data_IF_875960940231
#
_entry.id   IF_875960940231
#
_cell.length_a   1.000
_cell.length_b   1.000
_cell.length_c   1.000
_cell.angle_alpha   90.00
_cell.angle_beta   90.00
_cell.angle_gamma   90.00
#
_symmetry.space_group_name_H-M   'P 1'
#
loop_
_entity.id
_entity.type
_entity.pdbx_description
1 polymer ?
#
# COMPACT_ATOMS: atom_id res chain seq x y z
N UNK A 1 -17.85 57.37 -12.49
CA UNK A 1 -17.75 56.27 -12.97
C UNK A 1 -16.97 55.65 -11.88
N UNK A 2 -17.22 54.61 -11.10
CA UNK A 2 -15.83 54.73 -10.01
C UNK A 2 -15.57 52.85 -10.71
N UNK A 3 -14.95 52.33 -11.50
CA UNK A 3 -14.55 50.69 -11.82
C UNK A 3 -14.09 50.29 -10.29
N UNK A 4 -14.50 49.27 -9.79
CA UNK A 4 -14.16 48.19 -9.06
C UNK A 4 -12.82 47.59 -9.62
N UNK A 5 -12.23 47.41 -9.07
CA UNK A 5 -10.75 46.02 -9.77
C UNK A 5 -10.99 44.92 -8.30
N UNK A 6 -11.61 44.04 -9.02
CA UNK A 6 -12.14 42.70 -8.32
C UNK A 6 -10.54 42.13 -8.65
N UNK A 7 -9.51 42.11 -7.38
CA UNK A 7 -8.58 41.12 -7.45
C UNK A 7 -9.02 39.98 -6.78
N UNK A 8 -8.64 39.16 -7.98
CA UNK A 8 -8.84 37.78 -7.60
C UNK A 8 -7.79 36.92 -7.46
N UNK A 9 -7.71 36.77 -5.91
CA UNK A 9 -6.58 36.11 -5.26
C UNK A 9 -6.73 34.69 -5.31
N UNK A 10 -6.14 34.48 -6.45
CA UNK A 10 -5.37 32.50 -6.56
C UNK A 10 -4.60 32.35 -5.42
N UNK A 11 -5.37 30.96 -4.23
CA UNK A 11 -4.20 30.41 -3.56
C UNK A 11 -3.98 29.65 -4.00
N UNK A 12 -2.74 29.42 -4.53
CA UNK A 12 -2.00 28.86 -4.85
C UNK A 12 -1.63 28.17 -3.78
N UNK A 13 -2.58 26.78 -3.54
CA UNK A 13 -1.95 25.73 -2.56
C UNK A 13 -0.80 25.04 -2.98
N UNK A 14 -0.07 25.82 -2.44
CA UNK A 14 1.70 24.80 -2.76
C UNK A 14 1.78 23.32 -2.34
N UNK A 15 1.58 22.65 -2.87
CA UNK A 15 1.78 21.34 -2.99
C UNK A 15 3.49 20.96 -1.95
N UNK A 16 3.03 21.22 -0.78
CA UNK A 16 4.60 20.89 -0.09
C UNK A 16 5.29 19.18 -0.98
N UNK A 17 5.88 18.97 -1.07
CA UNK A 17 6.93 18.07 -1.16
C UNK A 17 6.53 17.44 -0.31
N UNK A 18 5.94 15.74 0.06
CA UNK A 18 5.74 15.31 1.11
C UNK A 18 7.74 14.87 1.90
N UNK A 19 7.51 15.03 2.89
CA UNK A 19 8.46 15.03 3.36
C UNK A 19 8.85 13.21 3.79
N UNK A 20 10.49 13.07 4.07
CA UNK A 20 10.69 11.62 4.25
C UNK A 20 10.01 11.25 5.49
N UNK A 21 10.03 11.71 6.20
CA UNK A 21 9.22 10.78 7.03
C UNK A 21 7.43 10.43 6.86
N UNK A 22 7.26 11.27 5.93
CA UNK A 22 5.59 10.45 5.52
C UNK A 22 6.09 9.46 4.75
N UNK A 23 7.03 9.58 3.44
CA UNK A 23 7.16 8.45 2.61
C UNK A 23 7.48 7.53 3.35
N UNK A 24 7.94 7.29 4.72
CA UNK A 24 8.62 6.06 5.08
C UNK A 24 7.93 5.64 5.95
N UNK A 25 6.47 6.27 6.14
CA UNK A 25 5.51 6.04 7.28
C UNK A 25 5.63 6.23 8.85
N UNK A 26 6.95 7.13 8.90
CA UNK A 26 7.42 7.58 10.27
C UNK A 26 6.24 8.50 10.60
N UNK A 27 5.01 8.61 10.84
CA UNK A 27 4.10 9.44 11.41
C UNK A 27 2.64 8.55 11.77
N UNK A 28 1.36 9.27 12.50
CA UNK A 28 0.90 8.88 12.92
C UNK A 28 -0.63 9.22 11.58
N UNK A 29 -1.08 8.21 11.31
CA UNK A 29 -2.38 8.53 10.81
C UNK A 29 -3.62 9.04 11.16
N UNK A 30 -3.57 8.70 12.15
CA UNK A 30 -4.77 9.35 13.19
C UNK A 30 -4.54 10.93 13.56
N UNK A 31 -3.45 11.47 13.48
CA UNK A 31 -3.20 12.96 13.90
C UNK A 31 -2.64 13.61 12.42
N UNK A 32 -2.79 13.51 11.54
CA UNK A 32 -2.88 13.47 10.07
C UNK A 32 -4.08 14.45 9.39
N UNK A 33 -4.26 15.61 9.21
CA UNK A 33 -5.57 16.00 8.55
C UNK A 33 -6.33 15.06 6.99
N UNK A 34 -4.89 14.85 6.32
CA UNK A 34 -4.64 14.10 5.15
C UNK A 34 -5.75 12.93 5.36
N UNK A 35 -5.64 12.11 6.48
CA UNK A 35 -6.39 11.06 6.35
C UNK A 35 -7.73 10.97 7.17
N UNK A 36 -8.46 10.04 6.62
CA UNK A 36 -10.23 9.54 6.70
C UNK A 36 -9.93 8.42 7.54
N UNK A 37 -10.62 8.22 8.99
CA UNK A 37 -10.78 7.20 9.89
C UNK A 37 -11.91 6.28 8.85
N UNK A 38 -11.82 5.04 8.90
CA UNK A 38 -12.80 4.04 7.94
C UNK A 38 -13.63 3.79 8.60
N UNK A 39 -14.99 3.82 7.89
CA UNK A 39 -16.13 3.17 9.06
C UNK A 39 -15.98 1.90 8.75
N UNK A 40 -17.02 1.11 10.27
CA UNK A 40 -17.04 -0.12 10.59
C UNK A 40 -17.39 -0.74 9.48
N UNK A 41 -18.26 -0.73 8.31
CA UNK A 41 -19.53 -1.11 7.89
C UNK A 41 -17.79 -1.33 6.52
N UNK A 42 -17.10 -0.79 6.65
CA UNK A 42 -15.80 -0.88 4.94
C UNK A 42 -15.18 -1.54 5.73
N UNK A 43 -14.75 -2.04 6.71
CA UNK A 43 -13.63 -2.74 7.25
C UNK A 43 -13.73 -3.94 7.92
N UNK A 44 -12.75 -4.62 7.86
CA UNK A 44 -12.79 -6.46 8.94
C UNK A 44 -11.50 -6.13 9.19
N UNK A 45 -11.46 -7.44 10.10
CA UNK A 45 -9.46 -7.44 10.60
C UNK A 45 -8.91 -6.83 11.46
N UNK A 46 -7.69 -6.56 10.39
CA UNK A 46 -7.16 -5.34 10.77
C UNK A 46 -6.90 -3.86 10.68
N UNK A 47 -8.24 -3.72 9.30
CA UNK A 47 -8.30 -2.55 8.86
C UNK A 47 -9.39 -1.73 9.87
N UNK A 48 -9.82 -2.08 11.48
CA UNK A 48 -11.16 -2.13 11.92
C UNK A 48 -10.31 -1.15 13.00
N UNK A 49 -10.88 0.47 12.49
CA UNK A 49 -10.12 1.68 13.41
C UNK A 49 -8.93 2.13 12.44
N UNK A 50 -8.71 1.69 11.18
CA UNK A 50 -7.84 2.19 10.49
C UNK A 50 -8.27 3.60 9.71
N UNK A 51 -7.16 3.89 8.94
CA UNK A 51 -6.87 5.02 8.25
C UNK A 51 -7.00 4.87 6.94
N UNK A 52 -7.63 5.47 5.84
CA UNK A 52 -6.85 5.91 4.38
C UNK A 52 -6.58 7.11 4.34
N UNK A 53 -5.67 7.86 3.12
CA UNK A 53 -5.63 9.15 2.71
C UNK A 53 -7.32 9.60 2.07
N UNK A 54 -8.07 10.37 2.52
CA UNK A 54 -8.95 11.17 2.36
C UNK A 54 -9.41 10.78 1.02
N UNK A 55 -8.88 11.24 -0.06
CA UNK A 55 -8.90 11.11 -1.52
C UNK A 55 -9.18 9.52 -1.70
N UNK A 56 -8.41 8.76 -1.28
CA UNK A 56 -8.41 7.09 -1.42
C UNK A 56 -9.69 6.91 -0.92
N UNK A 57 -10.26 6.75 0.35
CA UNK A 57 -11.21 5.92 1.06
C UNK A 57 -12.46 6.75 0.51
N UNK A 58 -12.58 8.09 -0.04
CA UNK A 58 -13.78 8.65 -1.10
C UNK A 58 -13.94 7.72 -1.91
N UNK A 59 -13.09 7.46 -3.07
CA UNK A 59 -12.91 6.57 -4.40
C UNK A 59 -13.03 5.74 -3.86
N UNK A 60 -12.92 4.96 -2.96
CA UNK A 60 -12.80 3.52 -2.40
C UNK A 60 -14.71 3.07 -2.35
N UNK A 61 -14.89 4.18 -1.42
CA UNK A 61 -16.43 4.23 -0.99
C UNK A 61 -17.35 4.48 -1.99
N UNK A 62 -17.36 5.47 -3.55
CA UNK A 62 -17.72 5.34 -4.62
C UNK A 62 -17.35 3.89 -5.36
N UNK A 63 -16.31 3.32 -5.21
CA UNK A 63 -16.24 1.71 -5.83
C UNK A 63 -17.26 1.13 -5.21
N UNK A 64 -16.70 0.57 -3.96
CA UNK A 64 -17.78 0.00 -3.06
C UNK A 64 -19.49 0.24 -3.50
N UNK A 65 -19.59 1.09 -3.22
CA UNK A 65 -20.86 1.23 -3.92
C UNK A 65 -21.55 0.84 -4.96
N UNK A 66 -20.51 0.92 -5.91
CA UNK A 66 -20.70 0.54 -7.17
C UNK A 66 -20.84 -1.01 -7.50
N UNK A 67 -19.48 -1.62 -6.45
CA UNK A 67 -19.70 -3.21 -6.70
C UNK A 67 -20.96 -3.31 -6.10
N UNK A 68 -21.48 -2.87 -4.72
CA UNK A 68 -22.50 -3.47 -3.78
C UNK A 68 -23.92 -3.48 -5.09
N UNK A 69 -24.49 -3.25 -6.09
CA UNK A 69 -25.63 -2.88 -6.57
C UNK A 69 -25.10 -4.45 -7.87
N UNK A 70 -24.61 -4.46 -7.79
CA UNK A 70 -23.77 -6.09 -8.49
C UNK A 70 -23.65 -6.96 -7.47
N UNK A 71 -24.34 -6.91 -6.11
CA UNK A 71 -24.51 -8.31 -5.27
C UNK A 71 -22.52 -8.51 -4.68
N UNK A 72 -21.48 -7.66 -4.92
CA UNK A 72 -20.62 -7.48 -4.82
C UNK A 72 -19.94 -6.76 -3.45
N UNK A 73 -19.34 -7.56 -2.34
CA UNK A 73 -19.15 -6.80 -1.01
C UNK A 73 -17.64 -6.54 -1.37
N UNK A 74 -17.14 -5.59 -1.48
CA UNK A 74 -15.69 -4.85 -0.92
C UNK A 74 -15.29 -4.68 0.38
N UNK A 75 -14.60 -5.20 1.01
CA UNK A 75 -14.37 -5.54 2.73
C UNK A 75 -12.57 -5.11 2.71
N UNK A 76 -12.49 -3.91 2.96
CA UNK A 76 -11.14 -3.25 3.68
C UNK A 76 -10.37 -3.93 4.62
N UNK A 77 -9.06 -5.06 4.34
CA UNK A 77 -8.82 -5.74 5.68
C UNK A 77 -7.39 -5.06 6.06
N UNK A 78 -6.92 -4.92 5.34
CA UNK A 78 -5.60 -3.77 5.69
C UNK A 78 -6.07 -2.57 5.22
N UNK A 79 -5.53 -1.52 5.61
CA UNK A 79 -5.06 0.21 5.44
C UNK A 79 -4.06 0.68 5.51
N UNK A 80 -3.56 2.05 6.07
CA UNK A 80 -2.49 2.55 5.91
C UNK A 80 -1.67 1.85 7.69
N UNK A 81 -0.31 1.78 7.46
CA UNK A 81 0.29 1.01 7.78
C UNK A 81 1.76 2.02 8.39
N UNK A 82 1.40 2.73 9.14
CA UNK A 82 2.87 3.23 9.96
C UNK A 82 4.07 2.61 9.67
N UNK A 83 5.05 2.74 10.08
CA UNK A 83 6.44 2.32 10.19
C UNK A 83 6.39 1.28 11.46
N UNK A 84 6.15 1.74 12.49
CA UNK A 84 6.30 1.03 13.72
C UNK A 84 5.00 -0.01 13.78
N UNK A 85 3.51 -0.35 12.70
CA UNK A 85 3.22 -1.26 12.29
C UNK A 85 3.60 -2.34 11.46
N UNK A 86 4.71 -1.65 10.35
CA UNK A 86 4.86 -2.21 9.45
C UNK A 86 6.40 -3.29 9.96
N UNK A 87 6.94 -2.59 10.90
CA UNK A 87 8.06 -3.18 12.17
C UNK A 87 7.73 -4.01 12.81
N UNK A 88 6.71 -4.11 13.26
CA UNK A 88 5.84 -5.69 14.22
C UNK A 88 5.93 -6.36 13.26
N UNK A 89 5.13 -6.57 11.74
CA UNK A 89 5.08 -7.07 10.53
C UNK A 89 6.29 -7.86 10.63
N UNK A 90 6.88 -7.28 9.86
CA UNK A 90 8.51 -7.59 9.40
C UNK A 90 9.14 -8.78 10.52
N UNK A 91 8.88 -7.68 11.97
CA UNK A 91 10.26 -8.26 13.14
C UNK A 91 9.71 -9.72 13.76
N UNK A 92 8.28 -9.34 13.56
CA UNK A 92 7.70 -10.82 14.34
C UNK A 92 7.93 -12.21 13.13
N UNK A 93 8.06 -11.89 11.90
CA UNK A 93 8.61 -13.03 10.97
C UNK A 93 9.80 -13.21 10.50
N UNK A 94 11.11 -12.62 10.83
CA UNK A 94 12.13 -12.01 11.08
C UNK A 94 12.57 -13.32 12.25
N UNK A 95 11.93 -12.95 13.68
CA UNK A 95 12.66 -13.23 14.51
C UNK A 95 11.45 -14.75 14.77
N UNK A 96 11.20 -15.31 13.71
CA UNK A 96 10.22 -16.74 13.60
C UNK A 96 9.02 -16.61 14.85
N UNK A 97 8.72 -15.49 15.50
CA UNK A 97 7.41 -15.54 16.07
C UNK A 97 6.20 -15.91 15.05
N UNK A 98 6.50 -15.88 13.64
CA UNK A 98 5.20 -16.02 12.98
C UNK A 98 5.98 -16.63 11.62
N UNK A 99 5.71 -17.75 11.46
CA UNK A 99 5.91 -18.63 10.34
C UNK A 99 5.79 -18.21 8.87
N UNK A 100 6.57 -17.91 8.12
CA UNK A 100 6.49 -17.64 6.56
C UNK A 100 6.05 -18.67 5.92
N UNK A 101 5.43 -19.14 5.07
CA UNK A 101 4.93 -20.43 4.12
C UNK A 101 5.27 -21.74 5.15
N UNK A 102 4.90 -21.40 6.31
CA UNK A 102 5.46 -22.75 7.33
C UNK A 102 6.83 -23.10 7.86
N UNK A 103 7.93 -22.04 7.35
CA UNK A 103 9.20 -22.24 8.11
C UNK A 103 9.54 -21.16 8.88
N UNK A 104 9.65 -21.63 9.89
CA UNK A 104 10.86 -20.55 11.07
C UNK A 104 11.62 -20.25 10.43
N UNK A 105 12.00 -18.81 10.07
CA UNK A 105 13.31 -18.06 9.45
C UNK A 105 14.63 -17.69 10.35
N UNK A 106 14.39 -18.34 11.63
CA UNK A 106 15.92 -17.95 12.65
C UNK A 106 16.50 -19.19 12.08
N UNK A 107 16.13 -20.22 11.53
CA UNK A 107 17.54 -21.26 10.42
C UNK A 107 17.84 -20.61 9.76
N UNK A 108 17.55 -19.79 9.30
CA UNK A 108 18.19 -19.17 7.66
C UNK A 108 18.97 -17.49 8.16
N UNK A 109 20.49 -18.32 8.19
CA UNK A 109 21.46 -17.34 8.36
C UNK A 109 22.06 -16.57 7.51
N UNK A 110 21.71 -16.57 6.34
CA UNK A 110 22.13 -15.73 5.68
C UNK A 110 20.82 -14.43 5.79
N UNK A 111 21.38 -13.55 5.71
CA UNK A 111 20.24 -12.17 6.27
C UNK A 111 19.34 -11.58 4.66
N UNK A 112 19.57 -11.57 3.67
CA UNK A 112 19.62 -11.16 2.31
C UNK A 112 18.04 -12.73 2.09
N UNK A 113 18.78 -13.91 1.92
CA UNK A 113 17.92 -14.84 1.75
C UNK A 113 16.58 -14.95 2.99
N UNK A 114 16.71 -14.42 4.20
CA UNK A 114 15.85 -14.25 5.01
C UNK A 114 14.86 -13.40 4.82
N UNK A 115 15.70 -12.33 4.34
CA UNK A 115 14.86 -10.90 3.96
C UNK A 115 13.85 -11.28 2.68
N UNK A 116 14.42 -11.88 1.50
CA UNK A 116 14.20 -12.12 0.21
C UNK A 116 12.80 -12.72 0.49
N UNK A 117 12.86 -13.74 1.62
CA UNK A 117 11.87 -14.97 2.04
C UNK A 117 10.38 -14.44 2.04
N UNK A 118 10.88 -13.11 3.27
CA UNK A 118 9.33 -12.29 4.01
C UNK A 118 9.14 -11.60 2.67
N UNK A 119 9.83 -10.58 2.25
CA UNK A 119 9.65 -9.83 1.11
C UNK A 119 8.62 -10.46 0.00
N UNK A 120 8.43 -12.11 0.03
CA UNK A 120 7.62 -12.39 -1.12
C UNK A 120 6.13 -11.63 -1.23
N UNK A 121 5.85 -11.63 0.47
CA UNK A 121 4.29 -11.13 0.96
C UNK A 121 4.26 -9.83 1.82
N UNK A 122 5.79 -9.31 2.28
CA UNK A 122 5.98 -8.11 3.07
C UNK A 122 6.51 -7.13 3.05
N UNK A 123 6.52 -6.08 2.91
CA UNK A 123 7.24 -4.91 2.90
C UNK A 123 8.11 -5.02 4.02
N UNK A 124 9.44 -3.98 3.71
CA UNK A 124 10.69 -3.96 4.67
C UNK A 124 10.02 -2.32 5.50
N UNK A 125 9.94 -2.05 6.52
CA UNK A 125 9.75 -0.97 7.32
C UNK A 125 10.26 -0.22 6.38
N UNK A 126 9.50 1.26 5.96
CA UNK A 126 9.84 2.42 5.03
C UNK A 126 10.31 2.26 3.45
N UNK A 127 9.26 0.97 3.29
CA UNK A 127 9.46 0.61 1.98
C UNK A 127 8.07 -0.03 1.30
N UNK A 128 7.28 0.40 2.30
CA UNK A 128 5.78 -0.32 2.21
C UNK A 128 5.11 0.78 1.24
N UNK A 129 4.30 0.07 0.27
CA UNK A 129 3.40 1.52 -0.15
C UNK A 129 1.48 1.88 0.64
N UNK A 130 1.99 1.08 1.54
CA UNK A 130 0.58 1.27 2.85
C UNK A 130 1.20 2.48 3.27
N UNK A 131 2.30 2.94 3.35
CA UNK A 131 2.72 3.81 4.28
C UNK A 131 2.36 5.03 3.91
N UNK A 132 1.79 5.10 2.53
CA UNK A 132 0.99 6.48 2.00
C UNK A 132 -0.08 6.53 2.07
N UNK A 133 -0.93 5.48 2.49
CA UNK A 133 -2.29 5.60 2.89
C UNK A 133 -2.72 5.72 1.59
N UNK A 134 -2.50 4.85 0.14
CA UNK A 134 -3.00 4.92 -1.07
C UNK A 134 -3.39 3.52 -1.61
N UNK A 135 -2.31 2.47 -0.41
CA UNK A 135 -2.67 1.36 -0.58
C UNK A 135 -3.87 0.62 0.31
N UNK A 136 -4.73 -0.55 -0.22
CA UNK A 136 -5.05 -1.22 0.65
C UNK A 136 -5.20 -2.49 0.17
N UNK A 137 -5.60 -4.06 1.43
CA UNK A 137 -5.75 -5.22 0.67
C UNK A 137 -7.36 -5.22 1.00
N UNK A 138 -8.48 -6.00 0.26
CA UNK A 138 -9.55 -6.30 0.04
C UNK A 138 -9.97 -7.58 0.51
N UNK A 139 -10.61 -7.90 0.66
CA UNK A 139 -11.47 -9.04 0.91
C UNK A 139 -10.52 -10.67 1.88
N UNK A 140 -9.50 -10.72 1.51
CA UNK A 140 -8.62 -12.01 1.66
C UNK A 140 -7.31 -11.37 1.50
N UNK A 141 -6.16 -12.37 2.37
CA UNK A 141 -4.70 -11.87 2.01
C UNK A 141 -4.15 -13.79 1.39
N UNK A 142 -5.17 -14.56 0.65
CA UNK A 142 -4.87 -15.37 -0.19
C UNK A 142 -5.34 -15.82 -1.32
N UNK A 143 -4.34 -15.69 -2.42
CA UNK A 143 -4.53 -15.82 -3.71
C UNK A 143 -6.05 -16.88 -4.04
N UNK A 144 -5.54 -18.12 -3.27
CA UNK A 144 -6.80 -19.10 -3.61
C UNK A 144 -8.11 -18.63 -3.18
N UNK A 145 -8.66 -17.65 -1.93
CA UNK A 145 -9.87 -17.07 -2.07
C UNK A 145 -10.51 -16.63 -3.57
N UNK A 146 -10.25 -15.82 -4.07
CA UNK A 146 -10.07 -15.20 -5.38
C UNK A 146 -10.09 -16.17 -6.52
N UNK A 147 -9.94 -18.07 -6.94
CA UNK A 147 -10.08 -18.70 -7.93
C UNK A 147 -11.45 -19.04 -7.71
N UNK A 148 -12.36 -19.13 -6.54
CA UNK A 148 -13.43 -19.69 -6.70
C UNK A 148 -14.54 -18.88 -5.69
N UNK A 149 -16.12 -18.96 -6.27
CA UNK A 149 -16.79 -18.49 -5.55
C UNK A 149 -17.38 -17.20 -5.68
N UNK A 150 -17.39 -16.41 -4.40
CA UNK A 150 -17.52 -15.02 -4.46
C UNK A 150 -16.11 -14.19 -4.71
N UNK A 151 -14.70 -14.94 -4.00
CA UNK A 151 -14.02 -14.47 -4.11
C UNK A 151 -13.41 -14.37 -5.95
N UNK A 152 -13.67 -15.07 -6.61
CA UNK A 152 -13.50 -14.92 -8.14
C UNK A 152 -14.27 -13.93 -8.48
N UNK A 153 -15.86 -13.69 -7.96
CA UNK A 153 -16.12 -12.92 -8.55
C UNK A 153 -16.07 -11.51 -8.39
N UNK A 154 -15.59 -11.14 -6.64
CA UNK A 154 -14.67 -9.84 -6.76
C UNK A 154 -13.79 -9.49 -7.32
N UNK A 155 -13.23 -10.37 -7.58
CA UNK A 155 -11.68 -10.27 -8.38
C UNK A 155 -11.43 -9.83 -9.97
N UNK A 156 -12.82 -10.62 -10.54
CA UNK A 156 -13.50 -10.10 -11.73
C UNK A 156 -14.09 -9.13 -11.84
N UNK A 157 -14.83 -9.14 -10.99
CA UNK A 157 -15.43 -7.46 -10.74
C UNK A 157 -14.45 -6.03 -10.82
N UNK A 158 -13.01 -6.53 -10.10
CA UNK A 158 -11.98 -5.35 -9.66
C UNK A 158 -11.45 -5.28 -10.81
N UNK A 159 -11.04 -6.63 -11.47
CA UNK A 159 -9.91 -6.45 -12.89
C UNK A 159 -11.08 -5.35 -13.82
N UNK A 160 -12.06 -5.40 -13.75
CA UNK A 160 -12.99 -4.83 -15.07
C UNK A 160 -12.98 -3.67 -14.40
N UNK A 161 -13.38 -3.55 -13.50
CA UNK A 161 -14.03 -1.68 -12.85
C UNK A 161 -13.11 -1.09 -12.18
N UNK A 162 -11.95 -1.57 -11.04
CA UNK A 162 -11.37 -0.92 -10.54
C UNK A 162 -10.97 0.39 -11.11
N UNK A 163 -10.42 0.30 -11.98
CA UNK A 163 -9.72 1.35 -12.88
C UNK A 163 -10.46 2.73 -12.98
N UNK A 164 -11.72 2.76 -13.39
CA UNK A 164 -12.93 3.62 -13.45
C UNK A 164 -12.97 4.75 -11.85
N UNK A 165 -12.61 3.97 -10.73
CA UNK A 165 -12.15 4.83 -9.96
C UNK A 165 -11.04 5.10 -9.70
N UNK A 166 -10.12 4.82 -10.52
CA UNK A 166 -8.63 5.10 -9.99
C UNK A 166 -8.03 4.08 -9.33
N UNK A 167 -8.24 3.05 -9.49
CA UNK A 167 -7.55 1.81 -8.54
C UNK A 167 -6.80 0.67 -9.82
N UNK A 168 -5.70 0.77 -8.82
CA UNK A 168 -4.87 -0.56 -10.20
C UNK A 168 -4.81 -1.55 -8.85
N UNK A 169 -4.10 -3.00 -9.68
CA UNK A 169 -3.35 -3.89 -8.71
C UNK A 169 -2.33 -3.76 -8.97
N UNK A 170 -1.19 -3.40 -8.22
CA UNK A 170 0.41 -3.04 -8.21
C UNK A 170 0.93 -4.31 -8.62
N UNK A 171 0.55 -5.43 -8.12
CA UNK A 171 1.30 -6.93 -7.71
C UNK A 171 0.50 -7.82 -8.57
N UNK A 172 0.79 -7.55 -9.91
CA UNK A 172 -0.01 -8.64 -10.79
C UNK A 172 1.15 -9.79 -11.03
N UNK A 173 0.63 -10.54 -12.18
CA UNK A 173 1.50 -11.77 -11.66
C UNK A 173 3.08 -11.76 -12.70
N UNK A 174 4.00 -12.11 -12.10
CA UNK A 174 5.22 -12.02 -12.57
C UNK A 174 5.35 -12.31 -14.04
N UNK A 175 4.71 -12.90 -14.85
CA UNK A 175 4.91 -13.31 -16.01
C UNK A 175 4.99 -12.60 -17.03
N UNK A 176 4.62 -11.69 -16.91
CA UNK A 176 4.93 -9.93 -17.15
C UNK A 176 6.23 -9.51 -16.80
N UNK A 177 7.21 -10.17 -16.62
CA UNK A 177 8.93 -9.47 -16.43
C UNK A 177 8.49 -8.77 -15.38
N UNK A 178 7.69 -8.70 -14.32
CA UNK A 178 7.88 -7.51 -13.16
C UNK A 178 8.32 -8.49 -12.26
N UNK A 179 9.18 -7.24 -11.29
CA UNK A 179 9.76 -8.19 -10.49
C UNK A 179 9.10 -7.76 -8.65
N UNK A 180 10.09 -8.29 -7.55
CA UNK A 180 9.65 -7.30 -6.23
C UNK A 180 8.46 -8.80 -5.74
N UNK A 181 7.74 -7.98 -4.93
CA UNK A 181 6.64 -9.07 -4.85
C UNK A 181 5.85 -10.37 -5.37
N UNK A 182 5.68 -11.30 -4.87
CA UNK A 182 4.53 -12.37 -5.54
C UNK A 182 3.08 -11.82 -5.85
N UNK A 183 2.46 -12.25 -6.63
CA UNK A 183 1.18 -11.76 -7.15
C UNK A 183 0.33 -11.62 -5.46
N UNK A 184 -0.27 -10.24 -5.70
CA UNK A 184 -1.26 -10.47 -4.88
C UNK A 184 -2.61 -9.63 -4.99
N UNK A 185 -3.49 -10.59 -5.29
CA UNK A 185 -4.68 -10.29 -5.80
C UNK A 185 -5.56 -9.35 -4.90
N UNK A 186 -5.58 -9.38 -4.11
CA UNK A 186 -5.76 -8.69 -2.86
C UNK A 186 -5.79 -7.15 -2.88
N UNK A 187 -4.41 -7.24 -3.12
CA UNK A 187 -3.74 -5.39 -3.03
C UNK A 187 -3.80 -4.58 -3.99
N UNK A 188 -4.46 -3.31 -3.69
CA UNK A 188 -5.20 -2.53 -4.70
C UNK A 188 -4.65 -0.65 -4.50
N UNK A 189 -3.87 -0.19 -5.50
CA UNK A 189 -3.24 1.16 -5.53
C UNK A 189 -4.30 2.26 -6.01
N UNK A 190 -4.79 3.35 -4.93
CA UNK A 190 -5.04 4.30 -5.55
C UNK A 190 -4.21 5.11 -6.48
N UNK A 191 -3.92 5.22 -7.84
CA UNK A 191 -3.40 5.71 -8.86
C UNK A 191 -3.12 7.57 -8.50
N UNK A 192 -3.92 8.10 -8.57
CA UNK A 192 -4.20 9.76 -8.56
C UNK A 192 -3.16 10.15 -7.43
N UNK A 193 -2.97 9.14 -6.78
CA UNK A 193 -2.29 9.89 -5.43
C UNK A 193 -0.91 9.18 -5.63
N UNK A 194 -0.27 7.37 -5.54
CA UNK A 194 0.32 7.21 -5.61
C UNK A 194 1.31 6.69 -6.51
N UNK A 195 1.48 7.66 -7.64
CA UNK A 195 1.88 7.71 -8.41
C UNK A 195 2.66 8.85 -8.30
N UNK A 196 2.30 10.36 -7.64
CA UNK A 196 3.02 10.88 -7.38
C UNK A 196 4.23 10.98 -5.83
N UNK A 197 3.42 9.45 -5.03
CA UNK A 197 3.89 9.40 -4.02
C UNK A 197 5.45 8.64 -4.66
N UNK A 198 4.74 7.67 -5.51
CA UNK A 198 6.39 6.66 -5.65
C UNK A 198 7.35 7.73 -6.54
N UNK A 199 7.28 8.76 -7.39
CA UNK A 199 8.33 9.46 -7.79
C UNK A 199 8.97 10.64 -6.58
N UNK A 200 8.03 10.77 -5.70
CA UNK A 200 8.66 11.42 -4.39
C UNK A 200 9.64 10.50 -3.83
N UNK A 201 9.45 9.05 -3.59
CA UNK A 201 9.91 8.15 -2.58
C UNK A 201 11.03 7.81 -3.89
N UNK A 202 11.17 7.70 -4.92
CA UNK A 202 12.14 7.45 -5.66
C UNK A 202 13.67 8.70 -6.07
N UNK A 203 13.22 9.84 -5.79
CA UNK A 203 13.97 11.04 -5.54
C UNK A 203 14.70 11.24 -4.73
N UNK A 204 13.83 11.29 -3.49
CA UNK A 204 14.20 11.20 -1.98
C UNK A 204 14.73 10.50 -1.10
N UNK A 205 14.33 9.20 -1.41
CA UNK A 205 14.33 7.93 -0.57
C UNK A 205 16.02 7.36 -0.81
N UNK A 206 16.81 7.13 0.16
CA UNK A 206 18.23 6.29 -0.34
C UNK A 206 18.16 5.34 0.84
N UNK A 207 18.96 4.35 0.76
CA UNK A 207 19.46 3.04 1.51
C UNK A 207 19.50 3.01 3.07
N UNK A 208 19.79 4.27 2.79
CA UNK A 208 20.45 4.63 4.42
C UNK A 208 19.09 5.52 5.39
N UNK A 209 18.05 5.73 4.31
CA UNK A 209 16.76 6.28 5.21
C UNK A 209 16.06 4.71 5.34
N UNK A 210 16.48 3.40 4.73
CA UNK A 210 15.70 2.81 5.33
C UNK A 210 16.36 1.71 6.09
N UNK A 211 16.09 2.18 7.70
CA UNK A 211 16.50 1.34 9.14
C UNK A 211 15.92 1.39 9.98
N UNK A 212 16.27 1.06 10.70
CA UNK A 212 15.50 1.14 12.38
C UNK A 212 15.04 -0.66 12.93
N UNK A 213 15.45 -1.28 11.71
CA UNK A 213 14.78 -2.75 11.74
C UNK A 213 16.04 -3.88 11.78
N UNK A 214 14.66 -5.17 11.93
CA UNK A 214 16.19 -6.32 12.07
C UNK A 214 16.27 -6.48 10.27
N UNK A 215 17.56 -6.47 10.10
CA UNK A 215 18.13 -7.10 8.19
C UNK A 215 17.47 -6.12 7.46
N UNK A 216 17.55 -4.68 8.07
CA UNK A 216 17.48 -3.22 7.28
C UNK A 216 18.91 -3.54 6.56
N UNK A 217 20.01 -3.96 7.10
CA UNK A 217 21.15 -3.96 5.99
C UNK A 217 20.99 -4.87 4.81
N UNK A 218 20.55 -5.24 4.55
CA UNK A 218 20.15 -6.52 3.15
C UNK A 218 19.10 -5.19 2.23
N UNK A 219 18.26 -4.21 2.69
CA UNK A 219 18.15 -3.17 2.17
C UNK A 219 18.52 -2.94 0.49
N UNK A 220 19.88 -2.46 -0.06
CA UNK A 220 20.65 -2.41 -0.75
C UNK A 220 21.05 -3.77 -1.19
N UNK A 221 21.91 -4.51 -0.97
CA UNK A 221 21.95 -5.67 -1.75
C UNK A 221 20.50 -6.56 -2.11
N UNK A 222 19.44 -6.06 -2.12
CA UNK A 222 18.45 -6.95 -2.58
C UNK A 222 17.49 -5.59 -3.25
N UNK A 223 18.33 -4.32 -3.51
CA UNK A 223 17.66 -3.19 -4.41
C UNK A 223 16.09 -3.21 -4.04
N UNK A 224 15.87 -3.13 -2.71
CA UNK A 224 14.41 -2.91 -2.49
C UNK A 224 14.01 -1.76 -3.38
N UNK A 225 14.61 -0.62 -3.32
CA UNK A 225 13.97 0.39 -4.28
C UNK A 225 13.29 -0.21 -5.51
N UNK A 226 14.04 -0.44 -6.05
CA UNK A 226 14.16 -0.56 -7.68
C UNK A 226 12.97 -1.77 -7.89
N UNK A 227 13.25 -2.77 -7.18
CA UNK A 227 13.36 -4.28 -7.29
C UNK A 227 11.87 -4.39 -7.02
N UNK A 228 11.66 -3.77 -5.63
CA UNK A 228 10.05 -4.05 -5.08
C UNK A 228 9.38 -2.82 -4.89
N UNK A 229 9.65 -1.75 -4.02
CA UNK A 229 8.84 -0.14 -4.23
C UNK A 229 8.10 0.22 -5.83
N UNK A 230 9.69 -0.25 -6.96
CA UNK A 230 9.12 0.37 -8.17
C UNK A 230 8.44 -0.87 -8.80
N UNK A 231 8.77 -2.05 -8.65
CA UNK A 231 8.48 -3.32 -8.84
C UNK A 231 7.11 -3.40 -9.39
N UNK A 232 6.18 -2.48 -9.73
CA UNK A 232 4.86 -2.86 -9.94
C UNK A 232 3.79 -2.65 -11.13
N UNK A 233 2.83 -3.05 -11.81
CA UNK A 233 2.23 -3.31 -12.92
C UNK A 233 1.36 -2.02 -13.58
N UNK A 234 1.22 -1.03 -12.26
CA UNK A 234 0.14 -0.37 -12.60
C UNK A 234 1.19 1.13 -13.17
N UNK A 235 0.60 1.07 -14.87
CA UNK A 235 0.89 2.04 -15.60
C UNK A 235 1.58 3.49 -15.02
N UNK A 236 2.25 3.84 -15.25
CA UNK A 236 3.07 5.25 -15.05
C UNK A 236 1.98 5.90 -16.22
#
# INVERSE_FOLDING_TARGET
MKTLLSLCLLLIVGITDPDKDYLLGRFDPASDVRFSKLRPEHTSGAAMGGYLRMETYEAFVTMADAAEKEGIRLIIISATRNFESQKKIWENKWNGRVPVEGKNLTSVINPDERARTILRYSSMPGSSRHHWGTDMDLNSLENSYFETGDGLRIYEWLTIHAAEYGFCQPYTSKASGRTGYEEEKWHWSYLPLSRTLLDEYVKNIRYEDITGFNGSESAEAIGIIGNYVQGISCSR
#
